data_IF_935242757682
#
_entry.id   IF_935242757682
#
_cell.length_a   1.000
_cell.length_b   1.000
_cell.length_c   1.000
_cell.angle_alpha   90.00
_cell.angle_beta   90.00
_cell.angle_gamma   90.00
#
_symmetry.space_group_name_H-M   'P 1'
#
loop_
_entity.id
_entity.type
_entity.pdbx_description
1 polymer ?
#
# COMPACT_ATOMS: atom_id res chain seq x y z
N UNK A 1 -8.88 14.31 -6.79
CA UNK A 1 -10.19 13.22 -6.25
C UNK A 1 -11.05 12.65 -7.31
N UNK A 2 -11.62 13.16 -8.27
CA UNK A 2 -12.43 12.85 -9.34
C UNK A 2 -12.02 11.72 -10.01
N UNK A 3 -11.13 10.84 -9.79
CA UNK A 3 -10.92 9.86 -10.28
C UNK A 3 -10.87 8.32 -9.35
N UNK A 4 -11.29 8.61 -7.97
CA UNK A 4 -12.05 7.63 -6.92
C UNK A 4 -13.17 7.31 -7.33
N UNK A 5 -14.14 8.40 -7.74
CA UNK A 5 -15.71 8.21 -8.07
C UNK A 5 -16.17 7.05 -9.24
N UNK A 6 -17.07 7.15 -9.46
CA UNK A 6 -17.99 6.17 -10.61
C UNK A 6 -18.82 6.92 -10.97
N UNK A 7 -18.67 6.97 -12.28
CA UNK A 7 -19.81 7.97 -12.94
C UNK A 7 -21.21 8.24 -12.61
N UNK A 8 -22.08 9.58 -12.47
CA UNK A 8 -23.27 9.05 -11.88
C UNK A 8 -24.52 8.05 -12.49
N UNK A 9 -24.91 7.42 -11.31
CA UNK A 9 -26.51 6.19 -11.77
C UNK A 9 -25.19 5.25 -11.57
N UNK A 10 -23.86 5.18 -11.72
CA UNK A 10 -23.73 3.70 -11.56
C UNK A 10 -23.35 3.69 -9.91
N UNK A 11 -23.49 2.42 -9.25
CA UNK A 11 -22.65 1.69 -7.70
C UNK A 11 -21.68 0.44 -7.83
N UNK A 12 -21.22 0.99 -6.76
CA UNK A 12 -20.59 -0.18 -6.43
C UNK A 12 -20.60 -1.72 -6.68
N UNK A 13 -22.04 -2.15 -5.82
CA UNK A 13 -22.54 -2.99 -5.91
C UNK A 13 -22.43 -3.53 -7.52
N UNK A 14 -22.75 -2.75 -8.64
CA UNK A 14 -22.99 -3.27 -9.70
C UNK A 14 -22.03 -3.93 -10.77
N UNK A 15 -20.36 -3.92 -9.62
CA UNK A 15 -19.25 -4.10 -10.36
C UNK A 15 -18.62 -5.23 -9.21
N UNK A 16 -19.31 -5.90 -8.57
CA UNK A 16 -19.15 -6.97 -7.56
C UNK A 16 -20.26 -8.16 -7.60
N UNK A 17 -19.17 -9.31 -7.53
CA UNK A 17 -19.83 -10.51 -7.35
C UNK A 17 -21.47 -10.49 -5.78
N UNK A 18 -22.38 -11.05 -6.24
CA UNK A 18 -22.93 -11.39 -5.20
C UNK A 18 -21.92 -11.55 -3.60
N UNK A 19 -21.50 -13.06 -3.50
CA UNK A 19 -20.31 -12.92 -2.45
C UNK A 19 -19.37 -11.46 -1.96
N UNK A 20 -18.89 -11.31 -3.17
CA UNK A 20 -17.88 -9.98 -2.98
C UNK A 20 -18.52 -8.87 -2.26
N UNK A 21 -20.01 -8.70 -2.46
CA UNK A 21 -20.67 -7.07 -2.28
C UNK A 21 -21.30 -7.61 -0.75
N UNK A 22 -21.65 -9.19 -0.88
CA UNK A 22 -22.25 -9.48 1.11
C UNK A 22 -20.92 -9.51 1.91
N UNK A 23 -19.57 -9.54 1.51
CA UNK A 23 -19.03 -9.68 2.35
C UNK A 23 -17.92 -8.39 2.32
N UNK A 24 -18.44 -6.85 1.79
CA UNK A 24 -17.96 -6.13 1.53
C UNK A 24 -19.12 -5.32 2.66
N UNK A 25 -20.54 -5.47 2.51
CA UNK A 25 -21.33 -5.10 3.38
C UNK A 25 -21.43 -5.69 5.20
N UNK A 26 -20.56 -6.77 5.13
CA UNK A 26 -20.49 -7.31 6.52
C UNK A 26 -19.19 -6.57 6.83
N UNK A 27 -18.22 -6.52 6.01
CA UNK A 27 -17.00 -5.56 6.49
C UNK A 27 -17.34 -4.31 7.13
N UNK A 28 -18.12 -3.45 6.48
CA UNK A 28 -18.65 -2.28 6.91
C UNK A 28 -19.50 -2.33 7.81
N UNK A 29 -20.68 -3.39 7.85
CA UNK A 29 -21.16 -3.38 9.45
C UNK A 29 -19.89 -3.99 10.88
N UNK A 30 -19.44 -4.82 10.47
CA UNK A 30 -18.44 -4.93 11.85
C UNK A 30 -18.16 -3.37 11.88
N UNK A 31 -17.77 -2.60 11.47
CA UNK A 31 -16.96 -0.95 11.72
C UNK A 31 -17.91 -0.13 11.72
N UNK A 32 -19.27 -0.99 11.65
CA UNK A 32 -20.59 0.13 12.40
C UNK A 32 -20.64 1.54 10.96
N UNK A 33 -20.71 0.51 9.51
CA UNK A 33 -20.67 1.85 8.68
C UNK A 33 -22.00 0.98 7.67
N UNK A 34 -22.98 2.01 7.22
CA UNK A 34 -23.78 1.79 6.40
C UNK A 34 -23.41 0.91 5.48
N UNK A 35 -24.50 0.17 4.83
CA UNK A 35 -23.61 -1.09 3.74
C UNK A 35 -23.50 0.02 1.99
N UNK A 36 -23.78 1.13 2.31
CA UNK A 36 -24.02 2.59 1.22
C UNK A 36 -22.85 2.97 1.69
N UNK A 37 -21.99 3.62 2.45
CA UNK A 37 -20.49 3.86 2.62
C UNK A 37 -19.41 4.05 1.44
N UNK A 38 -19.31 3.30 0.61
CA UNK A 38 -18.69 2.93 -0.42
C UNK A 38 -19.22 3.12 -1.78
N UNK A 39 -20.84 3.13 -1.87
CA UNK A 39 -21.30 2.96 -3.03
C UNK A 39 -21.38 3.66 -4.46
N UNK A 40 -20.92 5.23 -4.16
CA UNK A 40 -19.96 5.66 -5.49
C UNK A 40 -18.63 5.87 -5.88
N UNK A 41 -18.12 4.60 -4.70
CA UNK A 41 -16.04 4.57 -5.23
C UNK A 41 -15.73 3.65 -5.92
N UNK A 42 -14.90 3.56 -6.96
CA UNK A 42 -14.52 2.44 -7.53
C UNK A 42 -13.90 1.42 -6.78
N UNK A 43 -14.33 0.41 -7.65
CA UNK A 43 -13.92 -1.11 -6.75
C UNK A 43 -11.87 -0.81 -6.25
N UNK A 44 -11.14 -0.22 -6.67
CA UNK A 44 -9.95 0.18 -6.27
C UNK A 44 -9.69 1.01 -5.01
N UNK A 45 -10.83 1.72 -5.16
CA UNK A 45 -11.06 2.86 -4.09
C UNK A 45 -11.42 2.46 -3.06
N UNK A 46 -12.73 1.19 -2.99
CA UNK A 46 -13.34 1.07 -1.69
C UNK A 46 -12.47 -0.05 -1.06
N UNK A 47 -11.89 -0.91 -2.21
CA UNK A 47 -10.49 -1.54 -1.70
C UNK A 47 -9.63 -1.23 -0.73
N UNK A 48 -8.76 0.13 -1.64
CA UNK A 48 -7.72 1.05 -0.42
C UNK A 48 -8.91 1.34 0.88
N UNK A 49 -10.00 1.99 0.92
CA UNK A 49 -10.18 2.24 2.43
C UNK A 49 -10.21 1.34 3.34
N UNK A 50 -10.92 -0.17 2.90
CA UNK A 50 -10.70 -1.06 4.00
C UNK A 50 -10.06 -1.48 5.11
N UNK A 51 -8.54 -1.17 4.85
CA UNK A 51 -7.64 -1.35 5.94
C UNK A 51 -7.33 0.18 5.98
N UNK A 52 -7.90 1.44 6.01
CA UNK A 52 -8.27 2.77 6.71
C UNK A 52 -9.70 2.86 7.44
N UNK A 53 -10.47 2.39 6.81
CA UNK A 53 -11.64 2.02 7.90
C UNK A 53 -11.45 1.16 8.70
N UNK A 54 -10.83 0.34 9.15
CA UNK A 54 -10.48 -0.84 9.90
C UNK A 54 -9.68 -0.24 11.10
N UNK A 55 -8.74 0.69 10.38
CA UNK A 55 -8.03 1.56 12.06
C UNK A 55 -8.51 2.29 11.73
N UNK A 56 -9.40 2.70 11.91
CA UNK A 56 -10.08 4.28 12.29
C UNK A 56 -10.60 3.92 13.66
N UNK A 57 -11.81 2.22 13.31
CA UNK A 57 -12.58 1.99 14.39
C UNK A 57 -11.41 1.47 14.81
N UNK A 58 -10.70 0.73 15.09
CA UNK A 58 -9.96 0.15 16.05
C UNK A 58 -9.53 1.03 17.01
N UNK A 59 -8.71 1.88 16.50
CA UNK A 59 -7.56 2.75 17.25
C UNK A 59 -8.11 4.74 17.17
N UNK A 60 -9.51 4.34 17.50
CA UNK A 60 -10.52 5.93 17.16
C UNK A 60 -10.03 6.89 18.29
N UNK A 61 -9.04 6.91 19.36
CA UNK A 61 -9.13 7.62 20.63
C UNK A 61 -7.60 7.70 20.06
N UNK A 62 -6.73 7.16 19.19
CA UNK A 62 -5.06 7.23 18.44
C UNK A 62 -5.11 7.30 17.18
N UNK A 63 -6.37 7.54 16.59
CA UNK A 63 -6.23 8.00 14.96
C UNK A 63 -5.53 9.49 14.96
N UNK A 64 -4.31 9.50 14.75
CA UNK A 64 -3.56 10.62 14.65
C UNK A 64 -2.47 11.16 15.81
N UNK A 65 -2.66 10.35 16.57
CA UNK A 65 -1.94 10.48 18.18
C UNK A 65 -1.26 9.36 18.59
N UNK A 66 -1.71 8.02 18.74
CA UNK A 66 -0.93 6.91 19.35
C UNK A 66 -1.03 5.51 18.13
N UNK A 67 -1.46 5.65 16.95
CA UNK A 67 -0.85 4.90 16.19
C UNK A 67 0.01 5.82 14.54
N UNK A 68 1.03 6.01 15.13
CA UNK A 68 1.67 6.73 13.89
C UNK A 68 2.06 5.65 13.25
N UNK A 69 2.14 5.82 12.03
CA UNK A 69 3.10 4.99 11.38
C UNK A 69 4.46 5.24 11.09
N UNK A 70 5.36 4.40 10.94
CA UNK A 70 6.63 4.72 10.89
C UNK A 70 6.93 5.99 10.19
N UNK A 71 6.05 5.98 8.84
CA UNK A 71 6.24 7.12 7.89
C UNK A 71 5.56 8.36 8.56
N UNK A 72 4.50 8.70 9.77
CA UNK A 72 4.10 9.46 10.20
C UNK A 72 4.65 9.80 11.71
N UNK A 73 5.51 9.54 11.97
CA UNK A 73 6.49 9.04 13.02
C UNK A 73 8.01 10.34 12.14
N UNK A 74 7.90 9.82 11.12
CA UNK A 74 9.51 10.49 10.49
C UNK A 74 9.45 11.61 9.72
N UNK A 75 7.87 11.47 9.28
CA UNK A 75 7.69 12.77 8.48
C UNK A 75 7.24 14.00 9.85
N UNK A 76 6.86 13.55 11.38
CA UNK A 76 6.87 14.79 12.19
C UNK A 76 7.75 15.17 12.74
N UNK A 77 8.83 14.58 12.76
CA UNK A 77 10.22 14.27 13.27
C UNK A 77 10.96 15.45 12.20
N UNK A 78 10.49 15.39 10.70
CA UNK A 78 11.10 16.50 10.01
C UNK A 78 10.52 17.44 9.99
N UNK A 79 9.21 17.75 10.28
CA UNK A 79 8.60 18.82 10.70
C UNK A 79 9.25 19.51 11.29
N UNK A 80 9.21 18.64 13.03
CA UNK A 80 9.81 19.83 13.86
C UNK A 80 11.29 20.30 13.94
N UNK A 81 12.07 19.48 13.03
CA UNK A 81 13.96 19.46 13.01
C UNK A 81 13.46 20.80 12.10
N UNK A 82 12.76 21.05 11.06
CA UNK A 82 12.97 21.88 9.91
C UNK A 82 13.41 21.40 8.51
N UNK A 83 13.38 19.95 8.65
CA UNK A 83 13.52 19.23 7.31
C UNK A 83 12.98 19.44 6.57
N UNK A 84 13.32 19.66 5.17
CA UNK A 84 12.48 19.74 3.93
C UNK A 84 12.10 17.98 3.76
N UNK A 85 10.46 18.12 4.04
CA UNK A 85 9.83 16.43 3.71
C UNK A 85 9.43 16.64 1.76
N UNK A 86 10.13 15.68 1.34
CA UNK A 86 9.76 15.72 -0.43
C UNK A 86 9.26 14.22 -0.40
N UNK A 87 8.21 14.03 -1.31
CA UNK A 87 7.40 12.99 -2.00
C UNK A 87 8.54 12.08 -2.57
N UNK A 88 8.70 11.15 -2.81
CA UNK A 88 9.83 10.31 -3.64
C UNK A 88 8.53 9.76 -4.83
N UNK A 89 7.39 9.70 -4.65
CA UNK A 89 6.24 9.98 -5.53
C UNK A 89 5.15 10.87 -4.86
N UNK A 90 4.49 10.85 -6.05
CA UNK A 90 2.98 11.75 -6.09
C UNK A 90 1.59 10.80 -5.96
N UNK A 91 0.84 11.59 -5.34
CA UNK A 91 -0.40 10.72 -5.10
C UNK A 91 -0.75 10.37 -6.22
N UNK A 92 -0.79 11.16 -7.70
CA UNK A 92 -1.25 11.21 -8.71
C UNK A 92 -0.74 9.80 -9.45
N UNK A 93 0.47 9.58 -9.17
CA UNK A 93 1.13 8.66 -9.83
C UNK A 93 0.31 7.05 -9.12
N UNK A 94 0.19 7.17 -7.64
CA UNK A 94 -0.60 6.12 -7.08
C UNK A 94 -1.90 5.84 -7.72
N UNK A 95 -2.40 7.21 -7.56
CA UNK A 95 -3.77 7.38 -8.10
C UNK A 95 -3.65 6.61 -9.64
N UNK A 96 -3.52 7.23 -10.02
CA UNK A 96 -2.99 6.49 -11.65
C UNK A 96 -2.73 5.52 -11.99
N UNK A 97 -2.14 4.47 -11.26
CA UNK A 97 -1.75 3.34 -11.27
C UNK A 97 -3.18 2.25 -11.20
N UNK A 98 -4.04 2.48 -9.50
CA UNK A 98 -4.93 1.84 -9.54
C UNK A 98 -6.19 2.33 -10.16
N UNK A 99 -5.91 3.06 -11.12
CA UNK A 99 -6.93 2.90 -11.87
C UNK A 99 -6.72 2.32 -13.15
N UNK A 100 -5.50 2.38 -13.51
CA UNK A 100 -5.06 1.58 -14.71
C UNK A 100 -5.91 -0.14 -14.26
N UNK A 101 -5.96 -0.47 -13.21
CA UNK A 101 -6.33 -1.83 -13.17
C UNK A 101 -7.52 -2.08 -13.73
N UNK A 102 -7.73 -3.54 -14.55
CA UNK A 102 -8.94 -4.07 -15.09
C UNK A 102 -9.71 -4.09 -13.96
N UNK A 103 -10.65 -4.18 -14.05
CA UNK A 103 -12.11 -4.29 -13.17
C UNK A 103 -11.89 -5.85 -12.47
N UNK A 104 -11.22 -6.86 -12.75
CA UNK A 104 -10.79 -7.90 -12.19
C UNK A 104 -10.08 -8.42 -11.39
N UNK A 105 -9.03 -6.83 -11.56
CA UNK A 105 -7.90 -7.02 -10.78
C UNK A 105 -8.02 -5.74 -9.66
N UNK A 106 -9.09 -5.29 -9.79
CA UNK A 106 -9.63 -4.41 -8.44
C UNK A 106 -10.54 -4.77 -7.80
N UNK A 107 -11.71 -6.25 -8.68
CA UNK A 107 -12.16 -6.89 -7.93
C UNK A 107 -11.19 -8.02 -7.23
N UNK A 108 -10.28 -8.34 -7.51
CA UNK A 108 -8.98 -9.43 -6.79
C UNK A 108 -8.55 -8.56 -5.53
N UNK A 109 -8.21 -7.08 -5.57
CA UNK A 109 -7.95 -6.31 -4.82
C UNK A 109 -8.37 -6.45 -3.48
N UNK A 110 -9.92 -5.81 -3.75
CA UNK A 110 -11.00 -6.02 -3.16
C UNK A 110 -11.32 -7.01 -2.01
N UNK A 111 -10.61 -8.53 -2.50
CA UNK A 111 -11.22 -9.76 -1.92
C UNK A 111 -9.97 -9.91 -0.94
N UNK A 112 -8.55 -9.45 -1.44
CA UNK A 112 -6.81 -9.62 -1.34
C UNK A 112 -7.59 -8.90 0.62
N UNK A 113 -7.76 -7.38 0.58
CA UNK A 113 -7.88 -6.72 1.13
C UNK A 113 -9.10 -6.98 2.60
N UNK A 114 -10.05 -8.18 2.15
CA UNK A 114 -10.79 -8.11 3.02
C UNK A 114 -10.63 -9.54 3.65
N UNK A 115 -9.69 -10.37 3.04
CA UNK A 115 -9.09 -11.76 3.46
C UNK A 115 -8.23 -10.88 4.38
N UNK A 116 -7.73 -10.54 4.23
CA UNK A 116 -6.43 -9.82 5.47
C UNK A 116 -7.29 -9.08 6.81
N UNK A 117 -8.23 -8.39 6.34
CA UNK A 117 -9.22 -7.98 7.78
C UNK A 117 -9.45 -9.09 8.77
N UNK A 118 -10.19 -10.23 7.74
CA UNK A 118 -10.76 -11.50 8.10
C UNK A 118 -9.54 -12.12 9.05
N UNK A 119 -8.77 -12.08 8.76
CA UNK A 119 -7.57 -13.16 9.06
C UNK A 119 -6.59 -12.39 9.59
N UNK A 120 -6.63 -11.29 10.44
CA UNK A 120 -6.02 -10.37 11.62
C UNK A 120 -5.43 -11.06 13.05
N UNK A 121 -4.32 -11.20 12.81
CA UNK A 121 -3.74 -12.08 13.92
C UNK A 121 -2.28 -12.25 13.72
N UNK A 122 -1.84 -13.63 14.58
CA UNK A 122 -0.38 -14.00 14.17
C UNK A 122 0.21 -13.79 13.10
N UNK A 123 -0.24 -13.43 12.14
CA UNK A 123 0.59 -13.25 10.91
C UNK A 123 1.01 -11.56 10.71
N UNK A 124 0.74 -10.71 11.79
CA UNK A 124 1.17 -9.17 11.79
C UNK A 124 2.50 -8.93 13.12
N UNK A 125 2.52 -9.62 14.05
CA UNK A 125 3.44 -10.31 14.68
C UNK A 125 4.66 -10.70 14.03
N UNK A 126 4.24 -11.94 13.08
CA UNK A 126 5.72 -12.41 12.06
C UNK A 126 6.33 -11.24 11.43
N UNK A 127 5.11 -10.40 10.37
CA UNK A 127 5.80 -9.53 10.20
C UNK A 127 6.47 -8.44 10.35
N UNK A 128 6.23 -7.41 11.93
CA UNK A 128 6.87 -7.07 12.10
C UNK A 128 8.18 -7.68 12.80
N UNK A 129 8.43 -9.39 12.62
CA UNK A 129 9.48 -9.39 13.51
C UNK A 129 10.28 -9.71 12.05
N UNK A 130 10.14 -9.93 10.90
CA UNK A 130 10.75 -9.63 10.14
C UNK A 130 11.57 -8.56 9.58
N UNK A 131 10.25 -7.49 9.86
CA UNK A 131 10.78 -6.10 9.08
C UNK A 131 11.80 -5.47 10.34
N UNK A 132 11.65 -5.74 11.45
CA UNK A 132 12.82 -5.43 12.48
C UNK A 132 14.11 -6.04 12.67
N UNK A 133 13.78 -7.14 12.02
CA UNK A 133 14.96 -8.24 11.54
C UNK A 133 15.96 -7.53 9.89
N UNK A 134 15.08 -7.07 9.63
CA UNK A 134 15.34 -6.28 7.92
C UNK A 134 15.28 -7.12 6.94
N UNK A 135 14.97 -8.56 7.37
CA UNK A 135 14.22 -9.60 6.24
C UNK A 135 13.40 -9.61 5.50
N UNK A 136 14.19 -8.62 4.16
CA UNK A 136 13.39 -8.20 3.36
C UNK A 136 13.12 -9.00 1.90
N UNK A 137 13.73 -10.08 2.12
CA UNK A 137 13.41 -11.16 1.32
C UNK A 137 12.30 -11.81 1.70
N UNK A 138 12.28 -12.62 3.05
CA UNK A 138 11.55 -13.55 3.72
C UNK A 138 10.04 -12.60 3.90
N UNK A 139 9.99 -10.77 3.82
CA UNK A 139 8.93 -10.12 3.68
C UNK A 139 8.03 -10.44 2.20
N UNK A 140 8.96 -10.30 1.36
CA UNK A 140 8.55 -10.18 -0.02
C UNK A 140 8.33 -11.89 -0.19
N UNK A 141 8.77 -12.60 0.03
CA UNK A 141 8.54 -13.96 -0.18
C UNK A 141 6.69 -14.15 0.23
N UNK A 142 6.40 -14.15 1.66
CA UNK A 142 5.36 -14.04 2.66
C UNK A 142 3.79 -13.28 1.77
N UNK A 143 4.45 -12.17 0.85
CA UNK A 143 3.58 -11.18 0.04
C UNK A 143 3.22 -11.59 -1.19
N UNK A 144 4.17 -12.77 -2.24
CA UNK A 144 4.15 -13.72 -3.15
C UNK A 144 3.05 -14.34 -2.95
N UNK A 145 3.63 -15.08 -1.37
CA UNK A 145 3.17 -16.78 -1.25
C UNK A 145 1.64 -16.45 -0.83
N UNK A 146 0.88 -15.60 0.38
CA UNK A 146 -0.10 -14.69 0.28
C UNK A 146 -1.35 -14.72 -0.76
N UNK A 147 -0.67 -14.18 -2.41
CA UNK A 147 -0.97 -14.02 -3.64
C UNK A 147 -0.93 -15.10 -4.64
N UNK A 148 -0.44 -15.95 -4.30
CA UNK A 148 -0.23 -17.40 -5.57
C UNK A 148 -1.76 -17.80 -5.75
N UNK A 149 -2.74 -17.57 -5.33
CA UNK A 149 -3.68 -17.81 -5.20
C UNK A 149 -4.78 -17.10 -6.17
N UNK A 150 -4.37 -15.73 -6.44
CA UNK A 150 -4.67 -14.65 -7.20
C UNK A 150 -4.02 -14.15 -8.39
N UNK A 151 -3.60 -15.38 -8.91
CA UNK A 151 -2.63 -14.97 -9.85
C UNK A 151 -2.63 -14.16 -10.99
N UNK A 152 -4.18 -13.27 -11.68
CA UNK A 152 -3.98 -12.05 -12.17
C UNK A 152 -3.82 -10.59 -11.43
N UNK A 153 -4.04 -11.09 -9.96
CA UNK A 153 -3.18 -9.38 -9.04
C UNK A 153 -2.24 -10.02 -8.78
N UNK A 154 -1.53 -11.26 -8.26
CA UNK A 154 -0.02 -10.82 -8.24
C UNK A 154 0.79 -10.53 -9.37
N UNK A 155 0.33 -10.55 -10.43
CA UNK A 155 1.17 -10.01 -11.30
C UNK A 155 1.03 -8.92 -11.66
N UNK A 156 -0.26 -8.42 -11.76
CA UNK A 156 -0.35 -6.88 -11.71
C UNK A 156 0.44 -6.32 -10.64
N UNK A 157 0.47 -6.65 -9.53
CA UNK A 157 0.66 -5.56 -8.53
C UNK A 157 2.57 -5.89 -8.43
N UNK A 158 3.27 -7.27 -8.79
CA UNK A 158 4.42 -7.17 -9.09
C UNK A 158 5.03 -6.82 -10.17
N UNK A 159 4.42 -6.36 -11.33
CA UNK A 159 5.23 -5.41 -12.03
C UNK A 159 4.54 -3.96 -11.63
N UNK A 160 3.89 -3.65 -11.04
CA UNK A 160 3.82 -2.37 -10.16
C UNK A 160 4.85 -2.04 -9.61
N UNK A 161 4.97 -2.78 -8.71
CA UNK A 161 5.67 -2.71 -7.65
C UNK A 161 7.49 -2.52 -8.04
N UNK A 162 7.48 -3.29 -9.23
CA UNK A 162 9.15 -3.06 -10.37
C UNK A 162 8.90 -1.85 -10.75
N UNK A 163 7.83 -1.45 -11.58
CA UNK A 163 8.06 -0.05 -11.47
C UNK A 163 7.86 1.27 -11.24
N UNK A 164 7.32 0.88 -10.08
CA UNK A 164 7.60 2.21 -8.77
C UNK A 164 9.10 1.76 -8.76
N UNK A 165 9.62 0.61 -8.39
CA UNK A 165 11.00 0.51 -7.63
C UNK A 165 12.17 1.38 -8.58
N UNK A 166 12.11 1.02 -10.21
CA UNK A 166 12.88 1.75 -10.93
C UNK A 166 12.53 3.46 -10.70
N UNK A 167 11.03 3.73 -10.71
CA UNK A 167 11.16 5.22 -10.49
C UNK A 167 11.66 5.91 -9.15
N UNK A 168 11.27 5.13 -8.14
CA UNK A 168 12.15 5.50 -6.55
C UNK A 168 13.37 5.42 -6.79
N UNK A 169 14.18 4.13 -7.68
CA UNK A 169 15.69 4.42 -7.33
C UNK A 169 16.30 5.79 -8.06
N UNK A 170 15.51 5.63 -9.64
CA UNK A 170 16.34 6.72 -10.50
C UNK A 170 16.15 8.38 -9.55
N UNK A 171 14.56 8.67 -8.86
CA UNK A 171 14.61 9.58 -8.32
C UNK A 171 15.58 9.72 -7.12
N UNK A 172 15.62 9.10 -5.90
CA UNK A 172 16.83 8.42 -5.24
C UNK A 172 18.45 9.07 -5.84
N UNK A 173 18.35 8.36 -6.89
CA UNK A 173 19.86 8.50 -7.32
C UNK A 173 20.03 10.03 -7.84
N UNK A 174 19.25 10.64 -8.37
CA UNK A 174 19.08 11.98 -8.88
C UNK A 174 19.23 12.92 -7.45
N UNK A 175 18.17 12.66 -6.25
CA UNK A 175 18.41 13.51 -5.18
C UNK A 175 20.03 13.35 -4.60
N UNK A 176 20.39 12.15 -4.23
CA UNK A 176 21.92 11.81 -4.05
C UNK A 176 23.29 12.80 -4.82
N UNK A 177 23.09 12.43 -5.66
CA UNK A 177 23.97 12.82 -6.80
C UNK A 177 23.64 14.84 -6.83
N UNK A 178 23.27 15.25 -6.80
CA UNK A 178 22.36 16.90 -6.79
C UNK A 178 23.10 17.42 -4.96
N UNK A 179 24.15 16.72 -3.87
CA UNK A 179 24.55 16.86 -2.99
C UNK A 179 23.67 16.67 -1.93
N UNK A 180 22.77 16.25 -1.51
CA UNK A 180 21.99 16.18 -0.76
C UNK A 180 21.93 14.52 0.24
N UNK A 181 22.35 15.10 1.51
CA UNK A 181 22.17 14.24 2.25
C UNK A 181 20.26 14.00 2.66
N UNK A 182 20.55 12.60 2.31
CA UNK A 182 18.83 12.70 2.70
C UNK A 182 18.70 11.14 3.20
N UNK A 183 17.53 10.73 4.12
CA UNK A 183 16.63 9.81 4.67
C UNK A 183 16.07 9.54 3.48
N UNK A 184 15.79 8.46 3.25
CA UNK A 184 14.52 7.42 2.76
C UNK A 184 13.50 7.08 2.95
N UNK A 185 12.13 7.27 3.26
CA UNK A 185 11.46 6.01 3.83
C UNK A 185 10.78 5.56 2.19
N UNK A 186 10.66 4.15 1.90
CA UNK A 186 10.68 3.46 1.47
C UNK A 186 9.87 2.28 2.01
N UNK A 187 8.22 1.90 1.12
CA UNK A 187 7.49 0.54 1.98
C UNK A 187 8.52 -0.55 2.09
N UNK A 188 8.40 -1.33 2.62
CA UNK A 188 9.66 -2.56 2.53
C UNK A 188 9.60 -3.82 1.31
N UNK A 189 8.17 -3.88 1.02
CA UNK A 189 7.79 -4.20 -0.14
C UNK A 189 8.43 -3.77 -1.65
N UNK A 190 9.47 -2.90 -1.43
CA UNK A 190 10.08 -1.99 -2.97
C UNK A 190 11.50 -2.16 -2.55
N UNK A 191 12.04 -2.92 -1.48
CA UNK A 191 13.43 -3.38 -1.64
C UNK A 191 13.96 -4.43 -1.66
N UNK A 192 13.26 -5.25 -1.85
CA UNK A 192 13.91 -7.23 -1.67
C UNK A 192 13.79 -7.63 -2.96
N UNK A 193 13.96 -8.82 -3.62
CA UNK A 193 14.42 -9.34 -4.89
C UNK A 193 15.00 -8.66 -5.80
N UNK A 194 15.08 -9.12 -6.98
CA UNK A 194 15.40 -8.56 -8.38
C UNK A 194 15.25 -6.71 -8.70
N UNK A 195 14.28 -7.02 -8.70
CA UNK A 195 13.57 -5.65 -9.08
C UNK A 195 13.51 -4.59 -8.06
N UNK A 196 14.21 -4.74 -6.89
CA UNK A 196 14.29 -4.18 -5.60
C UNK A 196 14.89 -3.30 -5.52
N UNK A 197 14.28 -1.85 -4.70
CA UNK A 197 14.85 -0.49 -4.87
C UNK A 197 16.88 -0.77 -4.28
N UNK A 198 16.72 -1.81 -3.40
CA UNK A 198 18.38 -1.59 -3.13
C UNK A 198 18.99 -2.48 -4.42
N UNK A 199 18.79 -2.99 -4.65
CA UNK A 199 19.79 -3.68 -6.14
C UNK A 199 20.02 -3.08 -7.29
N UNK A 200 18.51 -1.94 -7.46
CA UNK A 200 18.68 -0.60 -8.58
C UNK A 200 19.45 -0.20 -8.13
N UNK A 201 19.50 1.05 -6.95
CA UNK A 201 20.98 1.25 -5.95
C UNK A 201 22.03 0.50 -6.50
N UNK A 202 22.48 -0.11 -6.03
CA UNK A 202 23.57 -0.69 -6.46
C UNK A 202 24.05 -0.82 -7.65
N UNK A 203 23.23 -1.23 -8.92
CA UNK A 203 23.31 -0.82 -10.04
C UNK A 203 23.56 0.60 -10.48
N UNK A 204 22.97 1.59 -10.09
CA UNK A 204 23.66 2.92 -10.08
C UNK A 204 25.23 3.58 -9.02
N UNK A 205 25.79 2.06 -8.56
CA UNK A 205 27.03 2.64 -8.18
C UNK A 205 27.00 2.57 -6.81
N UNK A 206 26.06 2.49 -6.26
CA UNK A 206 25.94 2.85 -4.21
C UNK A 206 26.26 1.22 -3.91
N UNK A 207 27.47 1.80 -2.71
CA UNK A 207 27.43 0.96 -1.69
C UNK A 207 26.50 0.72 -0.80
N UNK A 208 25.73 -0.36 -0.86
CA UNK A 208 24.40 -0.81 -0.07
C UNK A 208 24.85 -1.45 1.29
N UNK A 209 24.63 -1.17 2.71
CA UNK A 209 25.20 -1.75 3.83
C UNK A 209 23.86 -1.78 5.01
N UNK A 210 23.70 -2.89 5.75
CA UNK A 210 22.17 -2.80 6.75
C UNK A 210 23.03 -2.53 7.91
N UNK A 211 22.80 -2.24 8.78
CA UNK A 211 23.38 -1.84 10.10
C UNK A 211 22.43 -2.54 11.42
#
# INVERSE_FOLDING_TARGET
>A
MRSSLLPEGKVLGDLLTPEMRDRLIKFLGKYHKPATELDRDKVWAAAAAVPFLAAMNTFPRNFGAASKSLDDYLAQRSLARKVPLLGIETVREQVAWEDSLTIVEQQAFLIEVLDSDENQGEAEQWLIRQFRKGDIDALREDYLDKRANIPAFGKAVEKFIFSRNETQAKRIDKMVRNGSECVFAVGAMHLGGEGGVIRLLRRHGYTIRQF
#
